data_IF_530243418166
#
_entry.id   IF_530243418166
#
_cell.length_a   1.000
_cell.length_b   1.000
_cell.length_c   1.000
_cell.angle_alpha   90.00
_cell.angle_beta   90.00
_cell.angle_gamma   90.00
#
_symmetry.space_group_name_H-M   'P 1'
#
loop_
_entity.id
_entity.type
_entity.pdbx_description
1 polymer ?
#
# COMPACT_ATOMS: atom_id res chain seq x y z
N UNK A 1 25.15 -2.57 -18.44
CA UNK A 1 27.24 -1.94 -18.52
C UNK A 1 27.29 -0.60 -18.85
N UNK A 2 26.68 0.26 -18.45
CA UNK A 2 27.08 1.77 -18.66
C UNK A 2 28.06 2.69 -18.63
N UNK A 3 28.32 2.81 -19.88
CA UNK A 3 29.66 3.64 -20.34
C UNK A 3 29.19 5.17 -18.92
N UNK A 4 30.05 5.88 -18.14
CA UNK A 4 29.40 6.80 -18.23
C UNK A 4 29.98 7.88 -19.64
N UNK A 5 29.07 8.44 -20.19
CA UNK A 5 29.46 9.83 -21.24
C UNK A 5 30.88 10.00 -20.27
N UNK A 6 31.50 11.02 -21.25
CA UNK A 6 33.19 11.54 -21.11
C UNK A 6 31.87 12.62 -20.42
N UNK A 7 30.94 13.51 -20.73
CA UNK A 7 30.49 14.35 -20.81
C UNK A 7 30.12 14.11 -18.75
N UNK A 8 29.52 13.46 -18.39
CA UNK A 8 29.19 13.13 -17.06
C UNK A 8 30.21 13.33 -16.37
N UNK A 9 31.37 12.50 -16.60
CA UNK A 9 32.58 12.33 -15.69
C UNK A 9 33.13 13.45 -16.06
N UNK A 10 33.31 14.47 -17.00
CA UNK A 10 33.77 16.05 -17.25
C UNK A 10 32.93 16.72 -15.79
N UNK A 11 31.79 16.89 -15.85
CA UNK A 11 31.14 17.42 -14.96
C UNK A 11 31.30 17.20 -13.92
N UNK A 12 31.34 15.73 -13.15
CA UNK A 12 31.78 15.53 -11.83
C UNK A 12 32.62 15.86 -11.84
N UNK A 13 33.74 15.74 -12.56
CA UNK A 13 35.24 16.26 -12.21
C UNK A 13 35.62 17.67 -11.80
N UNK A 14 34.50 18.60 -12.58
CA UNK A 14 34.55 20.48 -12.82
C UNK A 14 33.90 20.39 -11.61
N UNK A 15 32.65 19.96 -10.86
CA UNK A 15 31.95 20.13 -9.70
C UNK A 15 32.91 20.24 -8.74
N UNK A 16 33.73 18.92 -8.59
CA UNK A 16 34.71 18.25 -7.51
C UNK A 16 35.37 19.51 -7.49
N UNK A 17 36.40 19.71 -8.86
CA UNK A 17 37.80 20.85 -8.48
C UNK A 17 37.40 21.94 -8.25
N UNK A 18 35.97 22.41 -8.22
CA UNK A 18 35.74 23.86 -7.43
C UNK A 18 34.79 23.61 -6.41
N UNK A 19 35.23 22.66 -6.01
CA UNK A 19 34.63 21.99 -4.26
C UNK A 19 32.96 22.53 -4.02
N UNK A 20 32.37 22.15 -5.18
CA UNK A 20 30.61 22.41 -5.05
C UNK A 20 29.92 20.91 -4.46
N UNK A 21 28.64 21.04 -4.31
CA UNK A 21 28.27 19.98 -3.45
C UNK A 21 28.11 18.41 -4.60
N UNK A 22 28.49 17.73 -4.32
CA UNK A 22 28.11 16.42 -5.62
C UNK A 22 26.71 15.77 -4.71
N UNK A 23 26.08 16.02 -3.44
CA UNK A 23 25.06 15.07 -2.94
C UNK A 23 24.09 15.33 -3.98
N UNK A 24 23.44 16.28 -5.07
CA UNK A 24 22.38 15.96 -5.74
C UNK A 24 22.98 14.52 -6.90
N UNK A 25 23.96 14.53 -7.60
CA UNK A 25 24.38 13.83 -7.80
C UNK A 25 24.57 12.23 -7.65
N UNK A 26 24.93 12.33 -6.08
CA UNK A 26 25.15 10.94 -5.38
C UNK A 26 23.58 10.47 -5.26
N UNK A 27 22.55 11.29 -4.97
CA UNK A 27 21.21 10.91 -4.70
C UNK A 27 20.54 10.01 -6.14
N UNK A 28 20.85 11.08 -7.29
CA UNK A 28 20.28 10.48 -8.64
C UNK A 28 20.89 9.51 -9.09
N UNK A 29 22.81 9.04 -8.70
CA UNK A 29 23.13 7.99 -9.32
C UNK A 29 22.53 7.15 -8.11
N UNK A 30 21.76 6.84 -7.06
CA UNK A 30 21.18 5.93 -6.27
C UNK A 30 20.11 5.97 -6.98
N UNK A 31 19.56 6.71 -7.17
CA UNK A 31 18.03 6.27 -7.79
C UNK A 31 17.72 6.04 -9.11
N UNK A 32 19.42 5.89 -10.00
CA UNK A 32 19.46 5.65 -10.98
C UNK A 32 19.85 4.05 -11.14
N UNK A 33 20.84 3.63 -9.98
CA UNK A 33 20.91 2.25 -9.77
C UNK A 33 22.50 2.54 -10.19
N UNK A 34 22.85 3.50 -10.70
CA UNK A 34 24.44 3.64 -11.31
C UNK A 34 25.27 3.64 -10.32
N UNK A 35 25.85 2.66 -10.25
CA UNK A 35 26.78 1.95 -8.89
C UNK A 35 28.32 2.04 -9.76
N UNK A 36 28.11 2.76 -11.19
CA UNK A 36 29.52 3.07 -11.30
C UNK A 36 29.66 4.49 -10.97
N UNK A 37 28.91 5.61 -10.92
CA UNK A 37 28.91 6.82 -10.78
C UNK A 37 29.46 7.08 -8.89
N UNK A 38 28.36 5.92 -8.63
CA UNK A 38 28.75 6.08 -6.97
C UNK A 38 29.87 5.06 -7.03
N UNK A 39 30.54 4.78 -7.12
CA UNK A 39 31.34 3.49 -7.03
C UNK A 39 32.97 5.09 -7.58
N UNK A 40 32.63 5.98 -8.31
CA UNK A 40 32.82 7.23 -8.58
C UNK A 40 33.17 8.33 -7.93
N UNK A 41 32.23 8.51 -6.84
CA UNK A 41 32.14 9.94 -6.39
C UNK A 41 32.73 8.68 -5.02
N UNK A 42 33.32 7.87 -4.47
CA UNK A 42 33.95 7.49 -3.80
C UNK A 42 35.53 7.33 -3.97
N UNK A 43 35.70 7.44 -5.36
CA UNK A 43 37.34 7.18 -5.35
C UNK A 43 37.61 9.14 -5.46
N UNK A 44 37.04 10.17 -5.49
CA UNK A 44 37.37 11.14 -5.57
C UNK A 44 38.45 11.60 -4.23
N UNK A 45 39.70 12.65 -4.47
CA UNK A 45 40.55 12.52 -3.85
C UNK A 45 39.81 13.82 -2.42
N UNK A 46 40.29 13.34 -1.83
CA UNK A 46 40.03 14.55 -0.22
C UNK A 46 40.43 15.49 -0.35
N UNK A 47 40.15 16.75 -0.43
CA UNK A 47 40.87 18.59 0.42
C UNK A 47 40.85 18.41 1.81
N UNK A 48 42.28 18.51 2.27
CA UNK A 48 42.18 18.94 3.13
C UNK A 48 40.97 20.22 3.98
N UNK A 49 40.59 19.99 5.13
CA UNK A 49 39.72 21.21 5.41
C UNK A 49 40.73 22.36 5.81
N UNK A 50 40.54 23.33 4.93
CA UNK A 50 41.23 24.60 4.92
C UNK A 50 40.73 25.25 6.41
N UNK A 51 41.73 25.14 7.01
CA UNK A 51 41.46 25.85 8.77
C UNK A 51 41.28 27.69 8.94
N UNK A 52 39.94 27.24 8.63
CA UNK A 52 39.15 28.79 8.96
C UNK A 52 39.62 29.51 10.19
N UNK A 53 40.10 30.61 9.80
CA UNK A 53 40.98 31.96 11.03
C UNK A 53 38.93 31.94 11.93
N UNK A 54 39.06 32.35 13.45
CA UNK A 54 38.00 32.16 14.21
C UNK A 54 36.65 32.84 14.02
N UNK A 55 36.64 33.92 12.97
CA UNK A 55 35.80 34.98 12.96
C UNK A 55 34.83 34.34 11.48
N UNK A 56 34.87 33.63 10.98
CA UNK A 56 33.95 32.66 10.00
C UNK A 56 32.89 32.00 11.11
N UNK A 57 33.10 31.38 12.14
CA UNK A 57 32.43 30.44 12.32
C UNK A 57 31.28 30.77 12.80
N UNK A 58 30.18 32.04 12.96
CA UNK A 58 29.18 32.65 13.01
C UNK A 58 28.08 32.21 12.20
N UNK A 59 28.30 32.01 10.73
CA UNK A 59 27.43 31.94 9.45
C UNK A 59 27.68 31.16 8.21
N UNK A 60 28.66 29.72 8.49
CA UNK A 60 28.54 29.39 7.38
C UNK A 60 28.70 27.79 7.53
N UNK A 61 27.42 27.21 7.11
CA UNK A 61 27.74 26.09 6.49
C UNK A 61 28.59 25.34 5.67
N UNK A 62 29.45 25.56 5.83
CA UNK A 62 30.13 25.62 4.79
C UNK A 62 30.66 23.91 4.20
N UNK A 63 30.29 23.51 2.97
CA UNK A 63 30.78 22.60 2.35
C UNK A 63 31.21 21.47 2.72
N UNK A 64 30.45 20.36 3.32
CA UNK A 64 30.61 19.03 3.61
C UNK A 64 30.33 18.26 2.91
N UNK A 65 31.64 17.76 2.31
CA UNK A 65 31.50 16.65 1.25
C UNK A 65 31.01 15.19 1.62
N UNK A 66 30.54 14.36 1.14
CA UNK A 66 29.88 13.19 1.28
C UNK A 66 30.89 12.11 2.71
N UNK A 67 31.83 12.90 3.04
CA UNK A 67 32.63 11.93 4.23
C UNK A 67 33.14 12.43 5.40
N UNK A 68 32.38 13.41 5.31
CA UNK A 68 31.94 13.96 6.95
C UNK A 68 31.16 13.22 7.93
N UNK A 69 32.21 12.86 9.02
CA UNK A 69 31.86 11.79 10.28
C UNK A 69 30.31 12.08 10.31
N UNK A 70 30.03 13.12 10.94
CA UNK A 70 28.61 13.90 11.42
C UNK A 70 27.42 14.26 10.51
N UNK A 71 28.01 14.69 9.52
CA UNK A 71 26.84 14.46 8.38
C UNK A 71 26.06 13.54 7.79
N UNK A 72 26.74 12.50 7.89
CA UNK A 72 26.56 11.22 7.28
C UNK A 72 25.42 9.99 7.41
N UNK A 73 24.73 10.20 8.21
CA UNK A 73 23.31 9.66 8.82
C UNK A 73 22.16 9.93 8.38
N UNK A 74 21.82 10.93 7.96
CA UNK A 74 20.37 11.39 7.25
C UNK A 74 20.24 10.90 5.94
N UNK A 75 21.54 10.98 4.95
CA UNK A 75 21.81 11.17 3.75
C UNK A 75 22.08 9.82 3.39
N UNK A 76 22.56 9.02 4.33
CA UNK A 76 22.88 7.63 3.95
C UNK A 76 21.69 6.76 4.35
N UNK A 77 20.84 6.74 5.62
CA UNK A 77 19.71 6.09 5.29
C UNK A 77 18.81 6.52 3.71
N UNK A 78 18.59 7.77 4.00
CA UNK A 78 17.72 7.87 2.61
C UNK A 78 18.52 7.32 1.02
N UNK A 79 19.68 7.25 1.23
CA UNK A 79 20.65 6.89 -0.16
C UNK A 79 20.13 5.42 -0.18
N UNK A 80 19.80 4.52 0.81
CA UNK A 80 19.74 3.55 1.20
C UNK A 80 18.15 3.10 0.57
N UNK A 81 17.13 3.90 0.71
CA UNK A 81 16.22 3.99 0.44
C UNK A 81 16.04 4.36 -0.85
N UNK A 82 16.49 4.82 -1.53
CA UNK A 82 16.54 5.41 -2.91
C UNK A 82 17.41 4.16 -3.61
N UNK A 83 18.19 3.56 -3.06
CA UNK A 83 19.33 2.58 -3.03
C UNK A 83 18.06 0.94 -3.61
N UNK A 84 17.25 1.09 -2.67
CA UNK A 84 16.32 -0.04 -2.38
C UNK A 84 15.36 -0.11 -3.29
N UNK A 85 14.49 1.46 -3.96
CA UNK A 85 13.65 1.35 -4.56
C UNK A 85 14.43 1.86 -6.28
N UNK A 86 15.70 1.86 -6.38
CA UNK A 86 16.53 1.40 -7.79
C UNK A 86 16.18 -0.11 -8.62
N UNK A 87 16.48 -1.13 -7.27
CA UNK A 87 16.45 -2.52 -7.46
C UNK A 87 17.87 -3.08 -7.87
N UNK A 88 18.88 -2.00 -7.33
CA UNK A 88 20.23 -2.22 -7.71
C UNK A 88 20.95 -3.34 -6.57
N UNK A 89 20.47 -4.40 -5.92
CA UNK A 89 21.21 -5.25 -5.07
C UNK A 89 22.68 -4.86 -5.14
N UNK A 90 23.71 -4.59 -5.70
CA UNK A 90 24.95 -4.30 -5.45
C UNK A 90 25.20 -2.92 -4.74
N UNK A 91 24.33 -1.73 -5.52
CA UNK A 91 24.73 -0.43 -4.99
C UNK A 91 23.75 -0.74 -3.15
N UNK A 92 22.88 -1.77 -2.78
CA UNK A 92 22.59 -2.02 -1.21
C UNK A 92 23.97 -2.66 -0.50
N UNK A 93 24.32 -3.59 -1.30
CA UNK A 93 25.04 -4.28 -0.72
C UNK A 93 26.78 -2.95 -0.74
N UNK A 94 27.11 -2.63 -1.29
CA UNK A 94 27.96 -1.54 -1.56
C UNK A 94 27.91 -0.22 -0.37
N UNK A 95 26.67 0.17 -0.66
CA UNK A 95 26.28 1.15 0.55
C UNK A 95 26.52 1.20 1.94
N UNK A 96 25.94 -0.35 2.51
CA UNK A 96 25.97 -0.49 4.03
C UNK A 96 27.04 -0.42 4.51
N UNK A 97 28.12 -1.74 4.10
CA UNK A 97 29.53 -1.33 4.93
C UNK A 97 30.28 -0.36 4.58
N UNK A 98 29.97 0.61 3.74
CA UNK A 98 31.08 1.66 2.97
C UNK A 98 31.02 2.75 4.46
N UNK A 99 29.58 2.81 4.11
CA UNK A 99 28.95 3.61 5.43
C UNK A 99 28.79 3.30 6.93
N UNK A 100 29.20 2.29 7.39
CA UNK A 100 28.93 1.56 8.59
C UNK A 100 27.68 1.39 8.83
N UNK A 101 26.59 1.37 8.16
CA UNK A 101 25.30 1.92 8.31
C UNK A 101 24.64 0.65 9.08
N UNK A 102 24.20 0.81 10.46
CA UNK A 102 23.51 0.17 11.42
C UNK A 102 22.66 -0.17 10.91
N UNK A 103 21.81 -1.22 10.46
CA UNK A 103 21.10 -1.96 9.85
C UNK A 103 20.29 -2.09 10.99
N UNK A 104 19.81 -0.59 11.82
CA UNK A 104 18.51 -0.92 12.63
C UNK A 104 17.42 -1.35 12.36
N UNK A 105 16.29 -2.13 12.83
CA UNK A 105 15.19 -2.25 12.59
C UNK A 105 14.32 -1.67 11.52
N UNK A 106 14.16 -0.04 11.62
CA UNK A 106 13.98 0.83 11.04
C UNK A 106 14.14 0.53 9.67
N UNK A 107 15.36 0.96 9.24
CA UNK A 107 16.69 0.67 8.11
C UNK A 107 16.06 -0.59 7.17
N UNK A 108 16.46 -1.52 8.48
CA UNK A 108 16.21 -3.43 7.91
C UNK A 108 14.85 -3.18 7.02
N UNK A 109 13.78 -2.94 7.68
CA UNK A 109 12.55 -2.85 7.51
C UNK A 109 12.08 -2.17 6.18
N UNK A 110 12.70 -1.19 5.82
CA UNK A 110 12.39 -0.39 4.28
C UNK A 110 13.53 -1.60 3.50
N UNK A 111 14.23 -1.92 3.61
CA UNK A 111 15.23 -2.70 2.58
C UNK A 111 14.40 -3.82 2.39
N UNK A 112 13.67 -4.14 3.05
CA UNK A 112 12.76 -5.54 3.16
C UNK A 112 11.38 -5.27 2.49
N UNK A 113 11.05 -4.45 2.38
CA UNK A 113 9.64 -4.06 2.23
C UNK A 113 10.19 -3.34 0.73
N UNK A 114 10.83 -2.82 0.29
CA UNK A 114 11.38 -2.71 -1.13
C UNK A 114 11.68 -3.87 -1.80
N UNK A 115 12.73 -4.82 -1.29
CA UNK A 115 12.79 -6.15 -1.66
C UNK A 115 11.48 -7.02 -2.29
N UNK A 116 10.69 -6.41 -1.06
CA UNK A 116 9.44 -7.88 -1.33
C UNK A 116 8.38 -7.08 -2.79
N UNK A 117 8.39 -5.46 -2.54
CA UNK A 117 7.90 -4.84 -3.74
C UNK A 117 8.24 -5.26 -4.91
N UNK A 118 9.99 -5.97 -5.13
CA UNK A 118 10.57 -5.66 -6.18
C UNK A 118 10.89 -7.03 -6.50
N UNK A 119 10.16 -7.95 -5.64
CA UNK A 119 10.58 -9.79 -6.16
C UNK A 119 11.91 -9.98 -6.22
N UNK A 120 12.26 -9.22 -5.50
CA UNK A 120 14.24 -9.20 -5.56
C UNK A 120 14.25 -10.72 -4.04
N UNK A 121 14.60 -11.60 -4.88
CA UNK A 121 14.85 -12.78 -3.92
C UNK A 121 16.25 -12.83 -3.22
N UNK A 122 17.28 -12.30 -3.72
CA UNK A 122 18.66 -12.36 -3.91
C UNK A 122 18.90 -10.80 -2.91
N UNK A 123 18.32 -10.23 -2.61
CA UNK A 123 18.28 -9.18 -1.31
C UNK A 123 17.42 -9.81 -0.32
N UNK A 124 16.59 -10.42 -0.57
CA UNK A 124 15.40 -11.10 0.69
C UNK A 124 16.83 -11.74 1.09
N UNK A 125 17.60 -12.70 0.87
CA UNK A 125 18.26 -13.69 1.48
C UNK A 125 19.42 -13.47 2.02
N UNK A 126 20.64 -12.06 1.16
CA UNK A 126 21.38 -11.59 1.65
C UNK A 126 20.71 -10.65 3.12
N UNK A 127 19.30 -9.88 3.06
CA UNK A 127 19.18 -9.58 4.98
C UNK A 127 18.66 -10.56 5.51
N UNK A 128 18.61 -11.90 4.98
CA UNK A 128 18.51 -12.64 6.09
C UNK A 128 19.82 -13.81 6.69
N UNK A 129 20.64 -13.30 5.95
CA UNK A 129 22.00 -13.58 6.41
C UNK A 129 22.45 -12.81 7.25
N UNK A 130 22.40 -11.62 7.53
CA UNK A 130 22.53 -10.32 8.19
C UNK A 130 21.92 -9.85 9.16
N UNK A 131 20.16 -10.14 9.45
CA UNK A 131 19.29 -10.01 9.94
C UNK A 131 18.24 -11.66 10.37
N UNK A 132 17.71 -11.34 11.44
CA UNK A 132 16.73 -12.33 11.79
C UNK A 132 15.68 -11.91 11.49
N UNK A 133 14.64 -11.98 10.01
CA UNK A 133 13.68 -12.00 9.67
C UNK A 133 12.19 -12.32 10.31
N UNK A 134 12.32 -13.57 11.36
CA UNK A 134 11.39 -13.79 12.09
C UNK A 134 11.09 -13.06 12.66
N UNK A 135 11.62 -11.43 13.21
CA UNK A 135 10.68 -10.90 14.51
C UNK A 135 9.78 -9.98 13.40
N UNK A 136 8.58 -9.96 14.62
CA UNK A 136 7.22 -9.46 14.02
C UNK A 136 7.25 -8.47 12.74
N UNK A 137 7.92 -7.51 13.09
CA UNK A 137 8.02 -6.45 11.59
C UNK A 137 8.47 -6.91 10.93
N UNK A 138 9.10 -7.61 10.44
CA UNK A 138 9.64 -8.37 9.15
C UNK A 138 8.15 -8.91 8.85
N UNK A 139 7.80 -9.79 9.80
CA UNK A 139 6.90 -11.09 9.46
C UNK A 139 5.82 -10.10 8.63
N UNK A 140 5.21 -9.13 9.56
CA UNK A 140 4.30 -7.89 9.09
C UNK A 140 4.90 -7.46 7.83
N UNK A 141 6.13 -7.18 7.68
CA UNK A 141 6.03 -6.31 5.98
C UNK A 141 6.03 -7.85 5.07
N UNK A 142 6.39 -8.78 5.03
CA UNK A 142 6.13 -9.93 4.20
C UNK A 142 4.63 -10.31 3.78
N UNK A 143 4.10 -9.97 4.88
CA UNK A 143 2.44 -10.57 4.45
C UNK A 143 1.66 -8.93 3.92
N UNK A 144 2.25 -7.67 3.96
CA UNK A 144 1.34 -6.76 2.97
C UNK A 144 2.32 -6.66 2.08
N UNK A 145 3.76 -7.62 1.80
CA UNK A 145 4.36 -7.26 0.36
C UNK A 145 5.01 -8.43 -0.17
N UNK A 146 5.09 -9.07 0.52
CA UNK A 146 5.76 -10.80 0.08
C UNK A 146 5.17 -11.20 -0.74
N UNK A 147 5.80 -12.06 -1.71
CA UNK A 147 5.32 -13.29 -2.87
C UNK A 147 4.79 -14.45 -1.79
N UNK A 148 3.91 -15.29 -2.00
CA UNK A 148 3.39 -16.80 -1.91
C UNK A 148 5.24 -17.48 -1.47
N UNK A 149 6.02 -17.58 -1.82
CA UNK A 149 7.18 -18.69 -2.16
C UNK A 149 7.79 -17.89 -0.69
N UNK A 150 7.87 -16.75 -0.17
CA UNK A 150 8.65 -15.94 1.08
C UNK A 150 7.40 -15.97 1.75
N UNK A 151 6.33 -16.05 1.49
CA UNK A 151 5.66 -16.24 2.85
C UNK A 151 5.52 -17.78 3.28
N UNK A 152 5.19 -18.26 2.16
CA UNK A 152 5.48 -20.17 2.48
C UNK A 152 6.88 -20.60 3.07
N UNK A 153 8.02 -19.31 3.03
CA UNK A 153 9.54 -20.30 3.47
C UNK A 153 9.11 -19.68 4.82
N UNK A 154 9.33 -18.57 5.42
CA UNK A 154 9.20 -18.12 6.49
C UNK A 154 8.42 -18.47 7.25
N UNK A 155 7.17 -18.81 7.02
CA UNK A 155 6.41 -19.18 7.69
C UNK A 155 6.07 -20.94 7.69
N UNK A 156 6.19 -21.65 6.93
CA UNK A 156 6.39 -22.98 7.50
C UNK A 156 7.41 -23.38 8.12
N UNK A 157 8.14 -23.12 8.70
CA UNK A 157 9.11 -23.42 10.22
C UNK A 157 9.11 -22.52 11.22
N UNK A 158 7.82 -21.38 11.53
CA UNK A 158 7.98 -20.70 12.87
C UNK A 158 6.62 -20.65 12.70
N UNK A 159 6.09 -20.49 14.34
CA UNK A 159 5.08 -20.21 14.76
C UNK A 159 4.87 -18.88 14.39
N UNK A 160 3.55 -18.29 14.02
CA UNK A 160 3.55 -16.68 13.86
C UNK A 160 3.41 -16.27 15.09
N UNK A 161 4.40 -15.35 15.36
CA UNK A 161 4.69 -14.99 16.62
C UNK A 161 3.40 -13.82 17.44
N UNK A 162 2.71 -13.24 16.67
CA UNK A 162 1.11 -12.39 16.65
C UNK A 162 0.65 -11.72 18.16
N UNK A 163 1.06 -13.56 18.66
CA UNK A 163 0.74 -13.74 20.49
C UNK A 163 1.35 -12.66 21.59
N UNK A 164 2.67 -12.82 21.25
CA UNK A 164 3.56 -12.27 22.01
C UNK A 164 3.69 -10.67 22.16
N UNK A 165 2.89 -9.98 21.31
CA UNK A 165 3.04 -8.44 20.97
C UNK A 165 2.43 -8.30 20.46
N UNK A 166 1.20 -7.67 20.99
CA UNK A 166 0.15 -6.77 20.91
C UNK A 166 -0.43 -6.42 19.81
N UNK A 167 -0.44 -7.14 18.77
CA UNK A 167 -1.11 -7.35 17.28
C UNK A 167 -2.10 -8.30 17.28
N UNK A 168 -3.36 -8.17 17.22
CA UNK A 168 -4.90 -8.77 17.01
C UNK A 168 -4.56 -9.40 15.47
N UNK A 169 -4.45 -10.99 14.90
CA UNK A 169 -4.49 -11.38 13.67
C UNK A 169 -5.75 -10.76 12.29
N UNK A 170 -7.14 -10.24 13.06
CA UNK A 170 -7.77 -9.21 12.54
C UNK A 170 -7.16 -8.23 12.19
N UNK A 171 -6.46 -7.40 12.85
CA UNK A 171 -5.59 -5.73 11.99
C UNK A 171 -5.01 -6.56 10.92
N UNK A 172 -4.02 -7.66 11.36
CA UNK A 172 -3.24 -8.00 10.36
C UNK A 172 -4.01 -8.21 8.71
N UNK A 173 -5.04 -9.03 9.47
CA UNK A 173 -5.59 -9.39 8.01
C UNK A 173 -6.34 -7.88 7.42
N UNK A 174 -6.80 -7.26 7.81
CA UNK A 174 -7.73 -5.93 7.39
C UNK A 174 -6.14 -5.15 6.85
N UNK A 175 -4.86 -5.03 7.44
CA UNK A 175 -4.06 -4.15 6.84
C UNK A 175 -3.17 -5.50 5.46
N UNK A 176 -3.48 -6.46 5.33
CA UNK A 176 -3.19 -7.14 3.88
C UNK A 176 -4.05 -7.33 3.04
N UNK A 177 -5.59 -7.10 2.86
CA UNK A 177 -6.58 -6.64 2.48
C UNK A 177 -6.49 -5.37 1.34
N UNK A 178 -5.95 -4.50 2.95
CA UNK A 178 -5.83 -3.19 2.46
C UNK A 178 -4.44 -2.99 1.27
N UNK A 179 -3.52 -3.47 1.32
CA UNK A 179 -1.95 -3.55 0.75
C UNK A 179 -2.65 -4.36 -0.46
N UNK A 180 -3.67 -5.15 -0.44
CA UNK A 180 -4.09 -6.41 -2.05
C UNK A 180 -3.20 -7.22 -1.77
N UNK A 181 -2.06 -7.73 -0.99
CA UNK A 181 -2.10 -9.08 -1.14
C UNK A 181 -2.63 -10.45 -1.20
N UNK A 182 -2.92 -11.17 -2.06
CA UNK A 182 -4.07 -12.00 -2.05
C UNK A 182 -3.43 -13.40 -1.47
N UNK A 183 -2.10 -13.53 -1.89
CA UNK A 183 -1.38 -14.76 -1.34
C UNK A 183 -1.76 -14.83 0.45
N UNK A 184 -1.02 -13.35 0.76
CA UNK A 184 -0.99 -13.77 2.54
C UNK A 184 -2.22 -13.48 2.93
N UNK A 185 -3.75 -12.95 2.06
CA UNK A 185 -4.97 -12.70 2.72
C UNK A 185 -5.19 -14.43 2.86
N UNK A 186 -5.32 -15.12 1.39
CA UNK A 186 -5.58 -16.64 1.84
C UNK A 186 -4.52 -17.67 2.71
N UNK A 187 -3.48 -17.55 2.72
CA UNK A 187 -2.83 -17.98 3.75
C UNK A 187 -2.76 -17.44 4.86
N UNK A 188 -3.80 -16.56 5.46
CA UNK A 188 -4.11 -16.13 7.04
C UNK A 188 -5.08 -16.57 7.66
N UNK A 189 -5.76 -17.07 6.24
CA UNK A 189 -7.31 -17.36 7.02
C UNK A 189 -6.95 -19.02 6.60
N UNK A 190 -6.57 -19.89 6.21
CA UNK A 190 -5.62 -21.10 6.17
C UNK A 190 -5.17 -21.26 7.65
N UNK A 191 -4.50 -20.83 7.78
CA UNK A 191 -3.25 -20.58 9.42
C UNK A 191 -4.22 -20.39 10.35
N UNK A 192 -4.86 -19.55 10.37
CA UNK A 192 -5.59 -18.61 11.57
C UNK A 192 -7.32 -19.25 11.75
N UNK A 193 -7.95 -19.84 10.78
CA UNK A 193 -9.53 -20.06 10.44
C UNK A 193 -10.17 -18.75 10.58
N UNK A 194 -10.62 -18.74 10.07
CA UNK A 194 -11.87 -17.75 10.21
C UNK A 194 -13.33 -17.61 10.22
N UNK A 195 -14.03 -16.71 10.99
CA UNK A 195 -15.59 -16.81 11.21
C UNK A 195 -16.01 -15.65 10.38
N UNK A 196 -17.30 -16.02 9.76
CA UNK A 196 -18.08 -14.80 9.42
C UNK A 196 -19.17 -14.31 10.43
N UNK A 197 -20.06 -13.36 10.12
CA UNK A 197 -20.91 -12.96 10.93
C UNK A 197 -22.24 -13.69 10.74
N UNK A 198 -22.61 -14.95 9.75
CA UNK A 198 -23.11 -15.81 9.20
C UNK A 198 -22.68 -17.33 9.84
N UNK A 199 -21.37 -17.76 10.39
CA UNK A 199 -20.50 -18.48 10.43
C UNK A 199 -19.68 -17.97 12.23
N UNK A 200 -20.26 -17.93 13.02
CA UNK A 200 -19.76 -17.74 14.32
C UNK A 200 -18.95 -18.76 14.74
N UNK A 201 -19.19 -19.69 14.21
CA UNK A 201 -18.77 -21.40 14.75
C UNK A 201 -17.25 -21.62 15.77
N UNK A 202 -16.42 -20.34 15.62
CA UNK A 202 -15.39 -20.79 16.49
C UNK A 202 -15.42 -19.69 17.60
N UNK A 203 -15.26 -20.80 18.35
CA UNK A 203 -14.56 -20.05 19.95
C UNK A 203 -13.03 -20.25 20.23
N UNK A 204 -12.29 -20.28 18.82
CA UNK A 204 -10.85 -19.86 19.23
C UNK A 204 -10.82 -18.17 19.01
N UNK A 205 -9.86 -17.65 20.49
CA UNK A 205 -9.96 -16.37 20.06
C UNK A 205 -8.80 -16.07 19.06
N UNK A 206 -7.97 -16.93 18.32
CA UNK A 206 -7.48 -16.51 17.14
C UNK A 206 -7.52 -16.26 15.59
N UNK A 207 -8.88 -16.65 15.93
CA UNK A 207 -10.01 -16.71 14.33
C UNK A 207 -10.10 -15.82 14.35
N UNK A 208 -9.55 -15.05 13.05
CA UNK A 208 -10.05 -14.38 11.67
C UNK A 208 -11.25 -13.75 11.31
N UNK A 209 -12.08 -12.74 12.07
CA UNK A 209 -13.43 -12.32 11.78
C UNK A 209 -13.14 -11.43 10.37
N UNK A 210 -13.41 -11.65 9.49
CA UNK A 210 -13.77 -11.05 7.97
C UNK A 210 -14.72 -10.03 8.25
N UNK A 211 -15.43 -10.12 9.06
CA UNK A 211 -16.70 -9.14 9.03
C UNK A 211 -16.49 -7.96 10.78
N UNK A 212 -15.23 -8.03 11.20
CA UNK A 212 -14.61 -6.99 12.17
C UNK A 212 -15.31 -5.48 11.54
N UNK A 213 -15.67 -5.17 12.47
CA UNK A 213 -15.78 -3.08 12.57
C UNK A 213 -16.75 -2.81 11.41
N UNK A 214 -17.80 -3.53 11.13
CA UNK A 214 -18.41 -3.34 9.75
C UNK A 214 -17.57 -3.32 8.69
N UNK A 215 -17.33 -4.77 8.53
CA UNK A 215 -16.60 -5.05 7.15
C UNK A 215 -15.37 -4.83 7.00
N UNK A 216 -14.58 -4.20 7.95
CA UNK A 216 -13.50 -3.47 8.38
C UNK A 216 -12.47 -3.67 6.79
N UNK A 217 -11.70 -5.30 6.76
CA UNK A 217 -11.17 -5.62 5.76
C UNK A 217 -11.82 -5.46 4.53
N UNK A 218 -12.83 -5.54 4.02
CA UNK A 218 -13.49 -5.37 3.17
C UNK A 218 -13.96 -3.79 2.55
N UNK A 219 -14.09 -2.72 3.30
CA UNK A 219 -14.03 -1.81 3.21
C UNK A 219 -12.82 -0.71 2.90
N UNK A 220 -11.22 -1.58 3.75
CA UNK A 220 -9.89 -1.23 3.89
C UNK A 220 -9.61 -1.79 1.74
N UNK A 221 -9.88 -2.77 1.68
CA UNK A 221 -9.59 -3.36 0.02
C UNK A 221 -10.54 -2.61 -0.85
N UNK A 222 -11.56 -2.01 -0.42
CA UNK A 222 -12.44 -1.50 -1.48
C UNK A 222 -11.74 0.15 -1.91
N UNK A 223 -11.32 0.77 -1.12
CA UNK A 223 -10.68 2.21 -0.76
C UNK A 223 -9.51 2.09 -0.89
N UNK A 224 -8.49 1.19 -0.98
CA UNK A 224 -7.24 0.80 -2.08
C UNK A 224 -7.38 0.41 -3.45
N UNK A 225 -8.79 0.16 -4.02
CA UNK A 225 -8.90 -0.66 -5.12
C UNK A 225 -8.32 -1.73 -5.85
N UNK A 226 -8.59 -2.86 -4.47
CA UNK A 226 -8.02 -3.87 -4.15
C UNK A 226 -9.05 -5.13 -4.96
N UNK A 227 -8.98 -5.25 -6.12
CA UNK A 227 -10.39 -5.86 -6.99
C UNK A 227 -10.04 -7.65 -6.29
N UNK A 228 -8.97 -8.19 -6.59
CA UNK A 228 -8.52 -9.45 -6.28
C UNK A 228 -8.86 -10.08 -4.67
N UNK A 229 -8.51 -8.93 -3.60
CA UNK A 229 -8.90 -9.16 -2.01
C UNK A 229 -10.64 -9.16 -2.22
N UNK A 230 -11.40 -8.04 -2.82
CA UNK A 230 -12.59 -7.61 -3.05
C UNK A 230 -13.05 -9.45 -3.78
N UNK A 231 -12.83 -9.68 -4.32
CA UNK A 231 -13.59 -10.57 -5.14
C UNK A 231 -12.94 -12.05 -3.88
N UNK A 232 -12.07 -12.18 -3.71
CA UNK A 232 -11.74 -13.36 -3.18
C UNK A 232 -12.83 -13.00 -1.65
N UNK A 233 -12.49 -12.33 -1.30
CA UNK A 233 -13.94 -11.70 0.47
C UNK A 233 -15.40 -11.99 0.13
N UNK A 234 -15.78 -11.79 -1.40
CA UNK A 234 -17.12 -11.76 -1.52
C UNK A 234 -17.12 -13.22 -1.94
N UNK A 235 -16.18 -14.06 -2.24
CA UNK A 235 -16.16 -15.53 -2.91
C UNK A 235 -16.37 -16.38 -1.25
N UNK A 236 -15.99 -15.80 -0.67
CA UNK A 236 -16.10 -17.10 0.90
C UNK A 236 -17.61 -16.98 1.41
N UNK A 237 -17.64 -18.10 1.11
CA UNK A 237 -19.27 -19.20 1.60
C UNK A 237 -19.66 -18.63 2.57
N UNK A 238 -20.77 -17.92 2.94
CA UNK A 238 -21.28 -17.04 3.93
C UNK A 238 -20.53 -16.41 4.47
N UNK A 239 -19.75 -15.76 3.54
CA UNK A 239 -19.15 -14.07 3.85
C UNK A 239 -19.62 -13.27 4.55
N UNK A 240 -20.88 -12.95 4.67
CA UNK A 240 -21.74 -12.42 5.32
C UNK A 240 -21.94 -10.61 5.28
N UNK A 241 -20.90 -10.32 4.58
CA UNK A 241 -20.42 -9.26 3.95
C UNK A 241 -21.76 -8.07 4.00
N UNK A 242 -21.43 -6.94 4.42
CA UNK A 242 -22.59 -5.99 4.39
C UNK A 242 -22.02 -4.56 3.35
N UNK A 243 -22.31 -5.04 2.41
CA UNK A 243 -21.49 -3.56 1.40
C UNK A 243 -22.23 -2.27 1.44
N UNK A 244 -23.15 -2.69 2.53
CA UNK A 244 -23.91 -0.83 3.17
C UNK A 244 -23.40 -0.75 4.18
N UNK A 245 -22.70 -1.03 5.01
CA UNK A 245 -21.89 -0.32 6.09
C UNK A 245 -21.35 1.11 5.70
N UNK A 246 -21.49 1.58 6.81
CA UNK A 246 -20.91 3.31 6.49
C UNK A 246 -21.44 4.25 6.06
N UNK A 247 -23.16 4.17 5.39
CA UNK A 247 -23.70 4.62 4.58
C UNK A 247 -23.37 4.14 3.18
N UNK A 248 -23.24 3.20 3.10
CA UNK A 248 -22.79 2.63 1.36
C UNK A 248 -21.37 3.12 0.76
N UNK A 249 -20.27 3.53 2.01
CA UNK A 249 -19.03 3.98 1.75
C UNK A 249 -17.79 3.33 0.36
N UNK A 250 -18.30 2.22 0.64
CA UNK A 250 -17.46 1.54 -0.74
C UNK A 250 -18.00 1.70 -1.95
N UNK A 251 -19.20 2.09 -2.48
CA UNK A 251 -20.27 2.48 -3.81
C UNK A 251 -19.26 4.07 -3.99
N UNK A 252 -18.73 4.96 -3.17
CA UNK A 252 -18.19 5.97 -3.56
C UNK A 252 -16.63 6.02 -3.96
N UNK A 253 -16.02 4.64 -3.69
CA UNK A 253 -14.50 4.48 -3.70
C UNK A 253 -14.40 3.48 -5.57
N UNK A 254 -13.28 3.72 -5.89
CA UNK A 254 -12.82 3.53 -7.31
C UNK A 254 -13.57 2.02 -7.77
N UNK A 255 -14.14 1.17 -7.53
CA UNK A 255 -14.59 -0.21 -7.32
C UNK A 255 -15.92 -0.18 -7.39
N UNK A 256 -16.70 1.23 -7.40
CA UNK A 256 -18.41 0.95 -7.18
C UNK A 256 -18.61 0.77 -8.80
N UNK A 257 -18.43 0.48 -9.88
CA UNK A 257 -18.51 -0.33 -11.09
C UNK A 257 -18.67 -1.89 -10.77
N UNK A 258 -17.51 -2.79 -9.92
CA UNK A 258 -17.56 -3.42 -10.01
C UNK A 258 -18.48 -4.25 -8.65
N UNK A 259 -19.06 -3.37 -7.66
CA UNK A 259 -20.03 -3.28 -6.71
C UNK A 259 -21.89 -2.99 -7.49
N UNK A 260 -21.59 -2.49 -8.30
CA UNK A 260 -23.17 -2.32 -8.82
C UNK A 260 -23.99 -3.53 -8.88
N UNK A 261 -23.53 -4.52 -9.39
CA UNK A 261 -24.38 -5.81 -9.39
C UNK A 261 -24.72 -6.43 -7.81
N UNK A 262 -23.88 -5.97 -6.91
CA UNK A 262 -24.28 -6.34 -5.64
C UNK A 262 -25.02 -5.27 -4.66
N UNK A 263 -24.98 -4.12 -5.24
CA UNK A 263 -25.58 -3.04 -4.70
C UNK A 263 -26.93 -3.29 -5.26
N UNK A 264 -27.67 -2.99 -6.62
CA UNK A 264 -28.80 -3.34 -7.42
C UNK A 264 -29.06 -4.57 -7.31
N UNK A 265 -29.49 -5.08 -6.23
CA UNK A 265 -29.83 -6.21 -5.31
C UNK A 265 -31.32 -6.65 -5.70
N UNK A 266 -31.90 -5.42 -5.28
CA UNK A 266 -32.83 -5.20 -4.69
C UNK A 266 -34.04 -4.35 -5.05
N UNK A 267 -34.98 -4.28 -4.95
CA UNK A 267 -35.68 -3.13 -6.08
C UNK A 267 -36.32 -1.93 -5.42
N UNK A 268 -35.85 -1.64 -4.31
CA UNK A 268 -36.34 -0.39 -3.54
C UNK A 268 -35.14 0.35 -3.62
N UNK A 269 -33.96 0.15 -3.70
CA UNK A 269 -32.84 0.78 -4.22
C UNK A 269 -31.44 1.00 -5.28
N UNK A 270 -31.45 1.76 -5.26
CA UNK A 270 -30.84 1.68 -6.85
C UNK A 270 -29.44 2.50 -6.83
N UNK A 271 -28.55 2.02 -7.11
CA UNK A 271 -26.86 2.76 -7.34
C UNK A 271 -26.81 3.25 -8.57
N UNK A 272 -26.17 4.13 -9.83
CA UNK A 272 -26.22 4.78 -10.91
C UNK A 272 -25.15 5.52 -10.15
N UNK A 273 -23.53 5.39 -11.46
CA UNK A 273 -22.71 6.01 -11.97
C UNK A 273 -23.01 6.65 -13.37
N UNK A 274 -22.69 7.88 -13.58
CA UNK A 274 -22.83 8.63 -14.91
C UNK A 274 -21.32 9.82 -14.70
N UNK A 275 -20.66 9.65 -15.77
CA UNK A 275 -19.78 10.90 -15.90
C UNK A 275 -18.84 10.63 -14.83
N UNK A 276 -18.68 9.90 -13.97
CA UNK A 276 -17.81 9.58 -12.94
C UNK A 276 -18.67 10.93 -11.33
N UNK A 277 -20.19 10.95 -11.88
CA UNK A 277 -21.14 11.04 -10.64
C UNK A 277 -21.81 9.93 -10.21
N UNK A 278 -21.77 10.20 -8.71
CA UNK A 278 -22.60 8.86 -7.75
C UNK A 278 -24.16 9.39 -8.12
N UNK A 279 -25.12 8.68 -7.61
CA UNK A 279 -26.47 8.76 -7.47
C UNK A 279 -26.95 7.68 -6.68
N UNK A 280 -28.12 7.49 -5.83
CA UNK A 280 -28.07 6.74 -4.84
C UNK A 280 -29.89 6.96 -4.76
N UNK A 281 -30.60 6.16 -5.20
CA UNK A 281 -32.11 5.80 -5.26
C UNK A 281 -32.31 5.26 -3.14
N UNK A 282 -32.94 5.51 -2.48
CA UNK A 282 -33.62 4.99 -1.69
C UNK A 282 -35.11 5.51 -0.67
N UNK A 283 -35.56 4.26 -0.51
CA UNK A 283 -37.01 4.57 0.01
C UNK A 283 -36.90 6.43 1.27
N UNK A 284 -38.35 6.35 0.52
CA UNK A 284 -39.11 7.67 0.70
C UNK A 284 -38.70 7.89 2.54
N UNK A 285 -38.52 6.76 3.50
CA UNK A 285 -38.53 6.81 4.77
C UNK A 285 -37.23 6.29 5.15
N UNK A 286 -36.00 6.14 4.35
CA UNK A 286 -34.72 5.79 4.52
C UNK A 286 -34.38 6.88 5.37
N UNK A 287 -33.47 6.82 6.59
CA UNK A 287 -32.07 7.63 7.13
C UNK A 287 -31.17 7.34 6.06
N UNK A 288 -30.53 8.20 5.31
CA UNK A 288 -29.22 8.05 4.26
C UNK A 288 -28.80 9.22 4.64
N UNK A 289 -27.63 9.23 4.59
CA UNK A 289 -26.69 10.84 5.06
C UNK A 289 -25.38 10.08 4.09
N UNK A 290 -24.64 10.91 3.42
CA UNK A 290 -23.34 10.59 2.88
C UNK A 290 -22.87 11.79 2.37
N UNK A 291 -21.87 12.32 2.78
CA UNK A 291 -21.46 13.31 2.22
C UNK A 291 -20.67 13.60 0.53
N UNK A 292 -20.59 12.40 0.35
CA UNK A 292 -20.08 12.40 -1.28
C UNK A 292 -21.40 12.34 -2.29
N UNK A 293 -22.79 12.41 -1.95
CA UNK A 293 -23.72 12.82 -2.40
C UNK A 293 -24.91 13.64 -1.49
N UNK A 294 -24.53 15.01 -1.21
CA UNK A 294 -25.19 15.63 -0.23
C UNK A 294 -26.22 16.01 -0.37
N UNK A 295 -26.73 16.04 -2.14
CA UNK A 295 -28.57 17.09 -2.30
C UNK A 295 -29.31 15.78 -2.46
N UNK A 296 -30.86 15.73 -2.37
CA UNK A 296 -31.37 14.94 -2.46
C UNK A 296 -32.91 15.77 -3.59
N UNK A 297 -33.41 15.11 -4.04
CA UNK A 297 -34.60 15.27 -4.56
C UNK A 297 -35.66 14.17 -4.20
N UNK A 298 -36.89 14.47 -4.16
CA UNK A 298 -37.82 13.82 -3.86
C UNK A 298 -38.70 13.26 -5.28
N UNK A 299 -39.21 11.94 -5.17
CA UNK A 299 -39.50 11.05 -6.21
C UNK A 299 -40.82 10.65 -6.09
N UNK A 300 -41.83 10.29 -6.76
CA UNK A 300 -42.77 9.47 -6.51
C UNK A 300 -42.08 7.79 -6.21
N UNK A 301 -41.08 7.32 -6.37
CA UNK A 301 -40.60 6.20 -5.66
C UNK A 301 -39.28 6.39 -5.00
N UNK A 302 -38.81 7.38 -4.13
CA UNK A 302 -37.96 7.14 -3.35
C UNK A 302 -37.47 8.86 -3.23
N UNK A 303 -36.06 8.88 -2.56
CA UNK A 303 -34.76 9.90 -2.49
C UNK A 303 -34.02 9.62 -3.57
N UNK A 304 -33.81 10.38 -4.48
CA UNK A 304 -32.51 10.68 -4.94
C UNK A 304 -31.44 11.38 -4.28
N UNK A 305 -30.46 10.99 -3.93
CA UNK A 305 -29.26 11.54 -3.27
C UNK A 305 -28.09 11.77 -4.43
N UNK A 306 -27.73 13.17 -4.55
CA UNK A 306 -26.80 12.84 -5.96
C UNK A 306 -25.75 13.92 -5.37
N UNK A 307 -24.52 13.65 -6.63
CA UNK A 307 -23.57 14.76 -6.50
C UNK A 307 -23.77 15.98 -7.31
N UNK A 308 -23.79 15.22 -8.53
CA UNK A 308 -24.26 16.86 -9.59
C UNK A 308 -25.60 16.30 -10.25
N UNK A 309 -26.43 17.27 -10.33
CA UNK A 309 -27.71 17.94 -10.75
C UNK A 309 -27.84 17.13 -12.71
N UNK A 310 -26.69 16.75 -12.78
CA UNK A 310 -26.69 16.25 -14.80
C UNK A 310 -27.20 14.77 -15.17
N UNK A 311 -27.31 14.01 -14.24
CA UNK A 311 -27.61 13.08 -14.50
C UNK A 311 -28.79 12.42 -13.85
N UNK A 312 -29.57 13.31 -12.75
CA UNK A 312 -30.49 12.74 -12.22
C UNK A 312 -31.68 11.94 -12.89
N UNK A 313 -32.14 12.56 -13.81
CA UNK A 313 -33.00 12.15 -14.76
C UNK A 313 -32.44 10.70 -15.57
N UNK A 314 -31.17 10.61 -16.00
CA UNK A 314 -31.08 9.30 -15.87
C UNK A 314 -30.88 8.53 -15.38
N UNK A 315 -30.08 8.46 -14.05
CA UNK A 315 -30.74 7.84 -12.94
C UNK A 315 -31.84 7.26 -12.32
N UNK A 316 -33.04 8.30 -12.68
CA UNK A 316 -34.58 7.96 -12.49
C UNK A 316 -35.37 6.83 -13.37
N UNK A 317 -34.70 7.38 -14.93
CA UNK A 317 -34.94 6.08 -16.06
C UNK A 317 -34.77 5.26 -15.61
N UNK A 318 -33.50 5.27 -15.72
CA UNK A 318 -33.00 3.65 -15.30
C UNK A 318 -33.27 2.61 -14.14
N UNK A 319 -33.52 3.16 -13.08
CA UNK A 319 -33.99 3.10 -11.97
C UNK A 319 -35.34 2.24 -12.25
N UNK A 320 -36.20 2.64 -13.01
CA UNK A 320 -37.67 2.76 -13.64
C UNK A 320 -37.44 0.88 -14.47
N UNK A 321 -36.70 1.04 -15.39
CA UNK A 321 -36.38 -0.16 -15.87
C UNK A 321 -35.71 -1.57 -15.05
N UNK A 322 -34.74 -0.93 -14.56
CA UNK A 322 -34.45 -1.68 -13.45
C UNK A 322 -35.44 -2.40 -12.95
N UNK A 323 -36.46 -1.71 -11.94
CA UNK A 323 -37.72 -2.32 -11.25
C UNK A 323 -38.28 -3.18 -12.44
N UNK A 324 -38.57 -2.71 -13.22
CA UNK A 324 -39.57 -3.51 -13.96
C UNK A 324 -38.73 -4.70 -14.43
N UNK A 325 -37.61 -4.63 -14.67
CA UNK A 325 -36.97 -6.32 -15.00
C UNK A 325 -37.06 -6.87 -13.75
N UNK A 326 -36.55 -6.84 -12.98
CA UNK A 326 -37.12 -7.24 -11.23
C UNK A 326 -38.21 -7.72 -10.96
N UNK A 327 -39.16 -7.24 -11.32
CA UNK A 327 -40.76 -7.58 -11.19
C UNK A 327 -41.01 -9.10 -12.07
N UNK A 328 -40.63 -8.92 -13.11
CA UNK A 328 -40.40 -9.86 -14.20
C UNK A 328 -39.30 -11.27 -13.87
N UNK A 329 -38.47 -11.02 -13.50
CA UNK A 329 -37.56 -12.31 -12.76
C UNK A 329 -38.41 -13.54 -11.47
N UNK A 330 -38.89 -12.24 -10.78
CA UNK A 330 -39.66 -12.30 -9.20
C UNK A 330 -41.17 -13.51 -10.11
N UNK A 331 -41.51 -12.68 -11.31
CA UNK A 331 -42.94 -13.54 -11.37
C UNK A 331 -42.53 -15.12 -11.81
N UNK A 332 -41.63 -15.01 -12.92
CA UNK A 332 -41.26 -16.51 -13.70
C UNK A 332 -40.21 -17.14 -12.17
N UNK A 333 -39.66 -17.07 -11.06
CA UNK A 333 -39.26 -17.87 -10.26
C UNK A 333 -40.70 -18.43 -9.27
N UNK A 334 -41.81 -17.95 -9.22
CA UNK A 334 -43.10 -18.62 -9.08
C UNK A 334 -43.99 -19.45 -9.77
N UNK A 335 -43.72 -20.24 -10.93
CA UNK A 335 -43.99 -20.97 -12.05
C UNK A 335 -43.03 -22.26 -11.69
#
# INVERSE_FOLDING_TARGET
MDQLSKDHLESIMFIHSNRGNLNPIFEKACKDGNLTIVKLLFSLPRYEPIPLEPIEMQNIKVNMQLQDEAFNIQITNHAIEIACESGNLELVKFLIPRFEIELINFTACSILQCACIQKDMELIEWLQSVKDLNQWRFQYIILMYGNLDLIELLFNQIELSFGQSHIDPNNIFADVCQTGNLDAAQFLLDKFSYKTRLLPRSNNSNCIDINREDDLPFRMACKNNQLDIIQFLLSIEMNGIDIHTQNDEAFFEDVADFLLPFLNNNPNEFYFIENSHHYVLKPINSKFENESVPNVIHTDCGKIYYESEEHILDCYENYLIYRQAFARKSARSRE
#
